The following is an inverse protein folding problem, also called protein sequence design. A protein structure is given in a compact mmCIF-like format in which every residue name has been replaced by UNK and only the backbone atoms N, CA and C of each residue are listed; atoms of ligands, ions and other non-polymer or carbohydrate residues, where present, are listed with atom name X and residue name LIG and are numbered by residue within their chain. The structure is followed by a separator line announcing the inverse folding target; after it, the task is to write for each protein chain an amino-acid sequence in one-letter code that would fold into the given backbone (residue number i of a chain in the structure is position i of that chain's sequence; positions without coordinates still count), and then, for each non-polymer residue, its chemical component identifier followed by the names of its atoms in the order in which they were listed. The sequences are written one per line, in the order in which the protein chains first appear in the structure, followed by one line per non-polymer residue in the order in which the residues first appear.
data_IF_715297029039
#
_entry.id   IF_715297029039
#
_cell.length_a   1.000
_cell.length_b   1.000
_cell.length_c   1.000
_cell.angle_alpha   90.00
_cell.angle_beta   90.00
_cell.angle_gamma   90.00
#
_symmetry.space_group_name_H-M   'P 1'
#
loop_
_entity.id
_entity.type
_entity.pdbx_description
1 polymer ?
#
# COMPACT_ATOMS: atom_id res chain seq x y z
N UNK A 1 -72.82 -15.83 49.56
CA UNK A 1 -71.64 -16.71 49.71
C UNK A 1 -71.16 -16.61 48.36
N UNK A 2 -69.90 -15.69 48.54
CA UNK A 2 -69.27 -14.73 47.40
C UNK A 2 -68.04 -14.92 47.40
N UNK A 3 -67.48 -16.59 47.41
CA UNK A 3 -66.22 -16.84 47.65
C UNK A 3 -65.44 -17.77 46.58
N UNK A 4 -66.13 -18.20 45.61
CA UNK A 4 -66.21 -19.18 44.73
C UNK A 4 -65.53 -18.48 43.13
N UNK A 5 -65.55 -17.01 43.13
CA UNK A 5 -65.00 -16.57 41.90
C UNK A 5 -64.11 -15.67 41.61
N UNK A 6 -63.13 -15.77 42.83
CA UNK A 6 -61.66 -15.26 42.97
C UNK A 6 -60.88 -15.98 42.64
N UNK A 7 -60.34 -17.65 42.49
CA UNK A 7 -59.81 -18.15 42.42
C UNK A 7 -59.68 -18.97 41.16
N UNK A 8 -60.66 -18.41 40.40
CA UNK A 8 -60.73 -18.68 38.98
C UNK A 8 -59.98 -17.82 37.44
N UNK A 9 -59.89 -16.38 38.49
CA UNK A 9 -59.68 -15.30 37.87
C UNK A 9 -57.96 -15.53 38.03
N UNK A 10 -57.47 -15.86 39.15
CA UNK A 10 -56.23 -15.96 39.74
C UNK A 10 -55.60 -16.88 38.80
N UNK A 11 -55.83 -17.92 38.41
CA UNK A 11 -55.51 -19.13 37.87
C UNK A 11 -54.98 -18.70 35.61
N UNK A 12 -55.87 -18.22 35.83
CA UNK A 12 -56.43 -17.78 34.30
C UNK A 12 -55.01 -16.67 34.21
N UNK A 13 -54.63 -15.54 35.04
CA UNK A 13 -54.13 -15.06 34.75
C UNK A 13 -52.27 -15.39 35.47
N UNK A 14 -51.95 -16.28 35.76
CA UNK A 14 -50.63 -17.02 36.22
C UNK A 14 -50.67 -17.61 34.82
N UNK A 15 -51.15 -18.45 34.52
CA UNK A 15 -51.53 -19.10 32.50
C UNK A 15 -50.69 -18.40 31.39
N UNK A 16 -51.17 -17.33 31.13
CA UNK A 16 -50.70 -16.06 30.47
C UNK A 16 -49.90 -15.39 30.25
N UNK A 17 -49.51 -15.05 31.75
CA UNK A 17 -47.89 -14.85 32.06
C UNK A 17 -46.61 -15.96 31.69
N UNK A 18 -47.09 -17.26 31.86
CA UNK A 18 -46.05 -18.21 31.39
C UNK A 18 -45.86 -18.12 30.20
N UNK A 19 -47.17 -18.23 29.30
CA UNK A 19 -47.04 -17.93 27.92
C UNK A 19 -46.27 -17.18 27.09
N UNK A 20 -45.47 -15.82 27.83
CA UNK A 20 -44.72 -14.72 27.62
C UNK A 20 -43.45 -14.80 27.49
N UNK A 21 -43.26 -15.84 28.81
CA UNK A 21 -41.71 -16.33 28.74
C UNK A 21 -40.78 -17.43 27.81
N UNK A 22 -41.88 -18.16 26.49
CA UNK A 22 -41.87 -18.88 25.78
C UNK A 22 -41.16 -18.43 24.26
N UNK A 23 -41.34 -17.49 23.72
CA UNK A 23 -40.81 -16.43 22.66
C UNK A 23 -39.58 -15.60 22.65
N UNK A 24 -38.33 -16.63 23.09
CA UNK A 24 -36.98 -15.96 22.44
C UNK A 24 -36.69 -17.15 21.30
N UNK A 25 -37.23 -17.13 20.37
CA UNK A 25 -36.50 -17.49 19.48
C UNK A 25 -35.61 -17.17 19.03
N UNK A 26 -34.30 -17.90 19.82
CA UNK A 26 -32.92 -17.85 18.93
C UNK A 26 -33.01 -17.33 17.37
N UNK A 27 -32.91 -16.35 17.04
CA UNK A 27 -32.75 -16.05 16.06
C UNK A 27 -31.30 -15.96 15.85
N UNK A 28 -30.71 -16.96 15.29
CA UNK A 28 -29.47 -17.10 14.41
C UNK A 28 -29.52 -15.68 14.12
N UNK A 29 -28.37 -14.52 14.36
CA UNK A 29 -28.31 -13.91 13.18
C UNK A 29 -27.60 -14.42 12.13
N UNK A 30 -28.77 -14.12 10.91
CA UNK A 30 -28.59 -14.47 10.00
C UNK A 30 -27.44 -13.28 8.85
N UNK A 31 -26.91 -12.51 9.69
CA UNK A 31 -25.67 -11.17 8.97
C UNK A 31 -24.59 -12.62 9.62
N UNK A 32 -24.29 -12.67 7.74
CA UNK A 32 -23.02 -13.52 7.47
C UNK A 32 -21.93 -12.32 8.72
N UNK A 33 -20.68 -12.97 9.25
CA UNK A 33 -19.77 -12.38 9.83
C UNK A 33 -19.15 -11.13 8.53
N UNK A 34 -19.41 -9.74 9.28
CA UNK A 34 -19.08 -8.85 8.52
C UNK A 34 -17.70 -9.29 7.80
N UNK A 35 -17.56 -9.59 6.32
CA UNK A 35 -16.06 -9.29 5.53
C UNK A 35 -15.38 -8.43 6.18
N UNK A 36 -13.75 -8.05 6.23
CA UNK A 36 -13.15 -7.40 6.87
C UNK A 36 -12.68 -6.43 6.20
N UNK A 37 -12.62 -4.99 6.32
CA UNK A 37 -11.95 -4.11 5.07
C UNK A 37 -10.49 -4.57 4.76
N UNK A 38 -10.23 -4.29 3.70
CA UNK A 38 -9.10 -4.46 3.02
C UNK A 38 -8.06 -3.44 3.56
N UNK A 39 -6.89 -4.30 4.42
CA UNK A 39 -5.84 -3.50 5.30
C UNK A 39 -4.53 -3.37 4.32
N UNK A 40 -3.78 -2.75 4.24
CA UNK A 40 -2.81 -2.28 3.87
C UNK A 40 -1.99 -1.30 4.89
N UNK A 41 -0.76 -1.93 6.02
CA UNK A 41 -0.43 -0.93 6.22
C UNK A 41 1.44 -0.72 5.80
N UNK A 42 1.87 0.25 6.57
CA UNK A 42 3.53 0.50 6.05
C UNK A 42 3.93 1.54 7.26
N UNK A 43 5.13 0.38 7.58
CA UNK A 43 6.37 1.17 8.40
C UNK A 43 7.47 1.03 7.67
N UNK A 44 8.35 2.32 7.98
CA UNK A 44 9.71 2.89 7.37
C UNK A 44 10.75 2.87 8.38
N UNK A 45 11.56 2.08 8.61
CA UNK A 45 12.53 2.28 9.73
C UNK A 45 14.20 2.16 8.83
N UNK A 46 14.45 4.11 9.37
CA UNK A 46 15.96 3.61 8.55
C UNK A 46 17.14 2.97 9.74
N UNK A 47 17.88 2.24 8.82
CA UNK A 47 18.92 1.39 9.34
C UNK A 47 20.24 1.77 9.25
N UNK A 48 20.53 2.91 8.40
CA UNK A 48 22.00 3.58 8.37
C UNK A 48 22.42 3.74 6.86
N UNK A 49 22.88 4.72 6.57
CA UNK A 49 23.90 4.74 5.12
C UNK A 49 22.59 4.73 3.55
N UNK A 50 21.47 5.21 4.26
CA UNK A 50 20.38 5.34 3.46
C UNK A 50 19.65 4.14 3.20
N UNK A 51 19.90 3.64 3.90
CA UNK A 51 18.91 1.95 3.96
C UNK A 51 17.88 2.08 5.03
N UNK A 52 17.13 1.37 4.24
CA UNK A 52 15.32 1.07 5.09
C UNK A 52 14.98 0.31 5.40
N UNK A 53 14.74 -0.46 6.46
CA UNK A 53 13.55 -1.63 6.35
C UNK A 53 12.05 -0.74 5.99
N UNK A 54 11.20 -1.96 5.36
CA UNK A 54 9.68 -1.46 5.43
C UNK A 54 9.50 -2.97 5.98
N UNK A 55 8.14 -2.82 6.55
CA UNK A 55 7.48 -3.43 6.95
C UNK A 55 6.06 -3.04 6.73
N UNK A 56 4.75 -4.16 6.99
CA UNK A 56 3.52 -4.12 6.88
C UNK A 56 2.89 -5.21 7.08
N UNK A 57 1.74 -4.77 7.39
CA UNK A 57 0.45 -6.14 7.25
C UNK A 57 -0.57 -5.59 6.36
N UNK A 58 -1.69 -6.89 5.65
CA UNK A 58 -2.16 -6.69 5.09
C UNK A 58 -3.60 -7.85 5.43
N UNK A 59 -4.07 -8.36 4.86
CA UNK A 59 -5.57 -9.30 4.88
C UNK A 59 -5.52 -10.11 3.53
N UNK A 60 -4.61 -9.29 2.43
CA UNK A 60 -4.48 -10.05 1.06
C UNK A 60 -3.99 -11.32 0.95
N UNK A 61 -4.47 -12.25 -0.16
CA UNK A 61 -3.60 -13.32 0.07
C UNK A 61 -2.59 -13.30 -0.18
N UNK A 62 -1.92 -14.92 0.88
CA UNK A 62 -0.89 -15.36 0.60
C UNK A 62 -0.65 -15.39 -0.93
N UNK A 63 1.07 -15.08 -0.84
CA UNK A 63 1.69 -15.13 -2.76
C UNK A 63 0.94 -13.87 -3.48
N UNK A 64 0.39 -12.89 -2.68
CA UNK A 64 0.28 -11.67 -3.56
C UNK A 64 1.35 -10.20 -3.63
N UNK A 65 1.54 -10.00 -4.72
CA UNK A 65 2.56 -9.40 -5.40
C UNK A 65 2.45 -8.15 -5.15
N UNK A 66 3.17 -7.33 -4.13
CA UNK A 66 3.17 -5.87 -3.89
C UNK A 66 4.53 -5.49 -4.14
N UNK A 67 4.59 -3.99 -4.65
CA UNK A 67 5.82 -3.24 -4.96
C UNK A 67 6.05 -2.20 -3.62
N UNK A 68 6.59 -1.92 -2.80
CA UNK A 68 7.63 -1.32 -2.71
C UNK A 68 8.77 -0.19 -3.16
N UNK A 69 8.56 1.32 -3.14
CA UNK A 69 9.02 2.40 -3.53
C UNK A 69 9.43 3.14 -2.66
N UNK A 70 10.27 4.30 -2.85
CA UNK A 70 10.47 4.87 -2.56
C UNK A 70 10.99 6.21 -3.33
N UNK A 71 10.57 7.45 -2.76
CA UNK A 71 9.88 8.86 -3.66
C UNK A 71 10.59 9.94 -2.69
N UNK A 72 11.49 10.40 -3.90
CA UNK A 72 11.65 11.91 -3.53
C UNK A 72 11.05 13.04 -4.29
N UNK A 73 10.17 13.82 -4.15
CA UNK A 73 9.09 14.86 -4.67
C UNK A 73 10.52 16.10 -5.38
N UNK A 74 11.19 16.66 -6.13
CA UNK A 74 11.84 17.96 -6.44
C UNK A 74 11.06 18.99 -6.98
N UNK A 75 11.60 19.97 -6.81
CA UNK A 75 10.50 21.35 -6.90
C UNK A 75 11.04 21.90 -7.77
N UNK A 76 10.60 22.06 -9.43
CA UNK A 76 11.91 22.60 -10.19
C UNK A 76 11.68 24.14 -10.35
N UNK A 77 12.73 24.84 -10.31
CA UNK A 77 12.80 26.49 -10.65
C UNK A 77 12.07 27.09 -11.74
N UNK A 78 11.14 26.02 -12.62
CA UNK A 78 10.64 26.20 -14.30
C UNK A 78 9.35 25.78 -13.65
N UNK A 79 8.23 25.81 -14.07
CA UNK A 79 6.94 25.43 -13.96
C UNK A 79 7.27 24.00 -15.29
N UNK A 80 6.99 22.76 -14.30
CA UNK A 80 6.52 21.94 -15.74
C UNK A 80 5.50 22.21 -16.46
N UNK A 81 5.47 21.74 -17.95
CA UNK A 81 4.57 21.80 -18.79
C UNK A 81 3.26 21.64 -18.95
N UNK A 82 2.93 20.46 -17.83
CA UNK A 82 1.57 19.71 -17.17
C UNK A 82 1.57 20.22 -15.80
N UNK A 83 2.50 21.08 -15.33
CA UNK A 83 1.96 21.47 -13.43
C UNK A 83 1.72 20.11 -12.92
N UNK A 84 2.60 19.33 -13.43
CA UNK A 84 2.24 17.76 -12.28
C UNK A 84 4.14 18.22 -11.79
N UNK A 85 3.78 17.45 -10.52
CA UNK A 85 5.11 17.47 -9.51
C UNK A 85 6.19 16.58 -10.49
N UNK A 86 6.92 16.99 -9.83
CA UNK A 86 8.30 16.01 -10.59
C UNK A 86 9.15 15.22 -9.43
N UNK A 87 9.48 14.00 -9.50
CA UNK A 87 9.88 13.05 -8.96
C UNK A 87 10.96 12.56 -9.03
N UNK A 88 11.99 11.35 -8.57
CA UNK A 88 12.60 10.70 -8.41
C UNK A 88 12.43 9.30 -7.55
N UNK A 89 12.42 8.09 -8.44
CA UNK A 89 12.42 7.02 -7.84
C UNK A 89 13.77 6.89 -7.28
N UNK A 90 14.08 6.53 -5.73
CA UNK A 90 14.72 6.64 -5.18
C UNK A 90 15.40 4.97 -5.10
N UNK A 91 14.29 4.17 -4.93
CA UNK A 91 14.79 3.00 -4.94
C UNK A 91 13.40 2.37 -5.39
N UNK A 92 13.04 0.56 -5.97
CA UNK A 92 11.80 -0.19 -5.96
C UNK A 92 12.11 -1.70 -5.55
N UNK A 93 11.03 -2.16 -4.91
CA UNK A 93 11.24 -3.61 -4.60
C UNK A 93 10.18 -4.48 -4.88
N UNK A 94 9.95 -5.36 -5.60
CA UNK A 94 8.89 -6.60 -5.56
C UNK A 94 8.79 -6.85 -4.13
N UNK A 95 7.85 -7.05 -3.89
CA UNK A 95 7.83 -8.00 -2.22
C UNK A 95 6.56 -9.00 -2.04
N UNK A 96 6.55 -9.91 -1.66
CA UNK A 96 5.53 -10.56 -0.95
C UNK A 96 4.81 -10.89 0.05
N UNK A 97 3.19 -11.23 -0.08
CA UNK A 97 2.48 -11.14 1.07
C UNK A 97 2.97 -12.69 1.70
N UNK A 98 3.28 -12.83 2.90
CA UNK A 98 3.08 -14.40 3.88
C UNK A 98 2.64 -14.36 4.81
N UNK A 99 1.50 -14.45 5.60
CA UNK A 99 0.87 -14.71 6.73
C UNK A 99 0.34 -14.02 6.87
N UNK A 100 -0.18 -12.55 6.39
CA UNK A 100 -0.69 -11.80 6.38
C UNK A 100 0.36 -10.24 6.35
N UNK A 101 1.42 -10.67 6.36
CA UNK A 101 2.74 -9.82 6.76
C UNK A 101 3.04 -9.51 5.56
N UNK A 102 4.28 -8.41 4.87
CA UNK A 102 5.27 -8.03 4.18
C UNK A 102 6.66 -7.63 4.46
N UNK A 103 7.75 -7.78 3.99
CA UNK A 103 8.93 -7.05 4.38
C UNK A 103 9.83 -6.62 3.08
N UNK A 104 10.48 -5.99 3.25
CA UNK A 104 11.98 -6.18 2.54
C UNK A 104 12.40 -4.73 2.48
N UNK A 105 13.78 -4.42 2.24
CA UNK A 105 14.64 -3.25 2.25
C UNK A 105 15.10 -2.41 1.15
N UNK A 106 15.10 -0.99 1.23
CA UNK A 106 14.93 0.07 0.24
C UNK A 106 16.58 0.58 0.73
N UNK A 107 17.36 0.73 -0.49
CA UNK A 107 18.80 1.20 -0.16
C UNK A 107 18.27 2.65 -1.33
N UNK A 108 18.52 3.95 -0.98
CA UNK A 108 18.00 5.40 -1.57
C UNK A 108 19.45 5.63 -2.19
N UNK A 109 20.52 5.11 -1.34
CA UNK A 109 21.95 5.96 -1.43
C UNK A 109 22.41 5.06 -3.00
N UNK A 110 23.30 5.70 -3.95
CA UNK A 110 23.45 4.69 -4.60
C UNK A 110 25.33 5.96 -4.26
N UNK A 111 26.68 4.69 -5.31
CA UNK A 111 27.91 5.22 -5.51
C UNK A 111 28.03 5.84 -6.75
N UNK A 112 28.21 7.52 -6.64
CA UNK A 112 28.83 7.84 -7.74
C UNK A 112 30.56 7.68 -8.25
N UNK A 113 30.78 7.69 -9.61
CA UNK A 113 31.41 7.72 -9.97
C UNK A 113 32.99 8.13 -9.69
N UNK A 114 33.05 9.44 -8.67
CA UNK A 114 34.13 9.40 -7.62
C UNK A 114 33.55 8.89 -6.34
N UNK A 115 32.86 8.14 -6.33
CA UNK A 115 32.80 7.25 -5.05
C UNK A 115 32.13 7.87 -3.53
N UNK A 116 31.24 9.23 -3.81
CA UNK A 116 30.35 9.68 -3.69
C UNK A 116 28.87 9.22 -2.69
N UNK A 117 28.80 9.30 -1.73
CA UNK A 117 26.92 8.62 -1.79
C UNK A 117 26.04 10.21 -2.89
N UNK A 118 25.49 9.55 -3.31
CA UNK A 118 24.17 10.36 -4.36
C UNK A 118 22.84 9.53 -4.13
N UNK A 119 21.81 10.25 -4.00
CA UNK A 119 20.72 9.54 -4.66
C UNK A 119 20.53 9.57 -6.17
N UNK A 120 19.10 8.42 -6.78
CA UNK A 120 19.58 8.60 -8.37
C UNK A 120 19.30 10.14 -9.22
N UNK A 121 18.28 10.79 -8.56
CA UNK A 121 18.20 12.32 -9.52
C UNK A 121 19.76 12.86 -9.54
N UNK A 122 20.56 13.00 -8.38
CA UNK A 122 21.52 14.06 -8.66
C UNK A 122 22.53 13.90 -9.71
N UNK A 123 22.25 12.58 -10.69
CA UNK A 123 23.63 12.23 -11.55
C UNK A 123 22.85 12.80 -12.81
N UNK A 124 20.54 12.66 -13.17
CA UNK A 124 20.21 13.21 -13.84
C UNK A 124 20.22 14.92 -14.00
N UNK A 125 19.84 14.83 -12.70
CA UNK A 125 20.08 16.31 -12.70
C UNK A 125 21.20 17.35 -13.23
N UNK A 126 22.29 16.82 -12.92
CA UNK A 126 23.82 17.30 -13.52
C UNK A 126 23.73 17.23 -15.27
N UNK A 127 23.11 15.75 -15.40
CA UNK A 127 23.53 15.40 -17.14
C UNK A 127 22.42 16.20 -17.81
N UNK A 128 21.39 16.64 -17.41
CA UNK A 128 20.41 17.22 -17.86
C UNK A 128 20.00 18.85 -17.91
N UNK A 129 20.99 19.39 -17.14
CA UNK A 129 21.27 20.85 -16.37
C UNK A 129 20.04 21.21 -16.05
N UNK A 130 18.81 20.05 -14.91
CA UNK A 130 17.82 20.44 -14.62
C UNK A 130 18.43 21.69 -13.14
N UNK A 131 17.71 22.32 -13.13
CA UNK A 131 17.71 23.22 -11.72
C UNK A 131 16.16 23.29 -10.86
N UNK A 132 16.55 22.02 -9.93
CA UNK A 132 15.14 21.51 -9.12
C UNK A 132 15.88 21.81 -7.22
N UNK A 133 15.06 21.95 -6.68
CA UNK A 133 15.19 21.79 -5.29
C UNK A 133 14.49 20.72 -4.48
N UNK A 134 15.49 19.50 -3.96
CA UNK A 134 14.72 18.32 -3.50
C UNK A 134 13.44 18.63 -2.38
N UNK A 135 12.76 18.22 -2.02
CA UNK A 135 11.88 17.70 -0.83
C UNK A 135 13.40 17.44 0.20
N UNK A 136 12.47 17.81 1.41
CA UNK A 136 12.97 17.22 2.87
C UNK A 136 12.82 15.99 3.44
N UNK A 137 11.51 15.19 2.70
CA UNK A 137 11.47 14.04 2.65
C UNK A 137 11.47 12.96 1.76
N UNK A 138 11.36 11.68 2.35
CA UNK A 138 11.17 10.82 1.77
C UNK A 138 9.68 9.98 1.15
N UNK A 139 9.05 9.82 0.40
CA UNK A 139 7.35 9.30 0.62
C UNK A 139 8.01 7.52 0.50
N UNK A 140 8.20 6.94 1.50
CA UNK A 140 7.63 5.59 0.91
C UNK A 140 6.72 5.23 1.06
N UNK A 141 6.37 3.83 -0.35
CA UNK A 141 4.98 3.60 -0.12
C UNK A 141 4.75 1.84 -0.49
N UNK A 142 3.84 1.21 -0.01
CA UNK A 142 3.38 -0.35 -0.82
C UNK A 142 2.59 -0.43 -1.07
N UNK A 143 2.33 -0.85 -2.50
CA UNK A 143 1.16 -0.68 -3.72
C UNK A 143 0.99 -2.24 -4.33
N UNK A 144 -0.50 -2.72 -4.60
CA UNK A 144 -0.80 -3.15 -5.63
C UNK A 144 -1.13 -2.70 -6.50
N UNK A 145 -0.40 -2.78 -7.71
CA UNK A 145 -0.83 -2.36 -9.18
C UNK A 145 -2.10 -2.68 -9.84
N UNK A 146 -2.84 -2.04 -10.84
CA UNK A 146 -3.98 -2.09 -11.17
C UNK A 146 -4.34 -3.73 -11.14
N UNK A 147 -3.86 -4.25 -12.57
CA UNK A 147 -3.86 -5.27 -13.36
C UNK A 147 -3.82 -6.76 -12.15
N UNK A 148 -2.95 -6.16 -10.83
CA UNK A 148 -3.42 -7.42 -10.18
C UNK A 148 -4.26 -7.47 -9.02
N UNK A 149 -5.06 -6.71 -9.37
CA UNK A 149 -5.88 -6.00 -8.34
C UNK A 149 -7.58 -7.45 -8.67
N UNK A 150 -7.75 -7.42 -9.80
CA UNK A 150 -8.73 -8.30 -10.19
C UNK A 150 -8.51 -9.63 -9.97
N UNK A 151 -7.63 -9.92 -9.76
CA UNK A 151 -7.37 -11.45 -8.96
C UNK A 151 -7.28 -11.18 -7.78
N UNK A 152 -6.36 -10.53 -6.69
CA UNK A 152 -6.24 -10.81 -5.77
C UNK A 152 -7.63 -10.02 -4.89
N UNK A 153 -7.95 -9.00 -5.26
CA UNK A 153 -9.07 -8.97 -4.51
C UNK A 153 -10.94 -8.85 -5.38
N UNK A 154 -10.81 -9.89 -6.21
CA UNK A 154 -12.42 -10.04 -7.20
C UNK A 154 -12.98 -10.51 -5.40
N UNK A 155 -12.66 -11.40 -5.14
CA UNK A 155 -13.12 -12.39 -3.96
C UNK A 155 -13.54 -11.50 -2.77
N UNK A 156 -12.44 -10.71 -2.68
CA UNK A 156 -12.99 -9.77 -1.72
C UNK A 156 -13.80 -8.19 -1.13
N UNK A 157 -13.58 -7.98 -2.67
CA UNK A 157 -14.73 -7.02 -3.33
C UNK A 157 -16.04 -7.29 -2.96
N UNK A 158 -16.40 -8.82 -3.99
CA UNK A 158 -17.72 -9.18 -3.46
C UNK A 158 -18.13 -9.52 -2.46
N UNK A 159 -17.11 -9.53 -1.56
CA UNK A 159 -17.57 -9.61 0.21
C UNK A 159 -17.90 -8.47 0.89
N UNK A 160 -17.00 -7.75 0.85
CA UNK A 160 -16.45 -6.51 1.56
C UNK A 160 -17.83 -5.41 1.51
N UNK A 161 -17.75 -5.04 0.11
CA UNK A 161 -18.46 -3.71 -0.54
C UNK A 161 -17.72 -3.00 -0.50
N UNK A 162 -18.13 -2.33 -1.75
CA UNK A 162 -17.34 -0.92 -2.12
C UNK A 162 -17.17 0.04 -1.31
N UNK A 163 -17.79 0.97 0.11
CA UNK A 163 -17.52 1.49 0.61
C UNK A 163 -16.50 1.16 1.93
N UNK A 164 -16.00 0.24 2.12
CA UNK A 164 -15.05 -0.35 2.84
C UNK A 164 -13.05 -0.27 2.11
N UNK A 165 -13.20 0.11 1.28
CA UNK A 165 -12.08 0.28 0.26
C UNK A 165 -11.57 1.49 0.59
N UNK A 166 -11.71 2.28 0.87
CA UNK A 166 -11.39 3.61 0.76
C UNK A 166 -10.53 4.28 1.07
N UNK A 167 -10.15 3.91 2.28
CA UNK A 167 -8.51 4.58 2.48
C UNK A 167 -7.32 4.13 1.93
N UNK A 168 -7.23 2.89 1.52
CA UNK A 168 -5.91 2.40 0.57
C UNK A 168 -6.55 2.49 -0.62
N UNK A 169 -7.76 2.20 -1.34
CA UNK A 169 -7.87 2.20 -2.68
C UNK A 169 -7.78 3.81 -3.33
N UNK A 170 -6.52 3.60 -4.38
CA UNK A 170 -6.81 4.72 -5.47
C UNK A 170 -7.28 4.32 -6.44
N UNK A 171 -7.07 5.51 -7.26
CA UNK A 171 -7.72 5.37 -9.10
C UNK A 171 -6.10 6.15 -9.14
N UNK A 172 -6.24 5.17 -10.77
CA UNK A 172 -5.57 5.96 -11.77
C UNK A 172 -5.98 6.82 -12.80
N UNK A 173 -5.24 7.79 -13.42
CA UNK A 173 -6.30 8.85 -14.17
C UNK A 173 -6.95 8.11 -15.41
N UNK A 174 -6.64 6.76 -15.83
CA UNK A 174 -7.71 5.91 -16.53
C UNK A 174 -8.25 5.37 -15.93
N UNK A 175 -8.76 5.30 -14.62
CA UNK A 175 -9.73 5.12 -13.81
C UNK A 175 -9.68 3.92 -13.22
N UNK A 176 -8.60 2.71 -13.15
CA UNK A 176 -8.42 1.95 -12.75
C UNK A 176 -7.70 1.91 -11.40
N UNK A 177 -8.56 0.95 -10.29
CA UNK A 177 -7.88 1.06 -9.10
C UNK A 177 -6.68 0.71 -8.55
N UNK A 178 -6.25 0.94 -7.76
CA UNK A 178 -4.97 -0.02 -7.11
C UNK A 178 -4.98 0.26 -5.64
N UNK A 179 -4.36 -0.44 -4.93
CA UNK A 179 -4.05 0.02 -3.32
C UNK A 179 -2.62 0.63 -2.85
N UNK A 180 -2.79 1.47 -1.82
CA UNK A 180 -1.51 2.31 -2.04
C UNK A 180 -2.01 2.57 -0.01
N UNK A 181 -0.69 2.43 0.50
CA UNK A 181 -0.34 3.02 1.99
C UNK A 181 1.02 3.08 1.79
N UNK A 182 1.23 4.76 2.38
CA UNK A 182 2.35 5.20 2.67
C UNK A 182 2.80 5.67 3.97
N UNK A 183 4.00 6.64 4.01
CA UNK A 183 4.59 6.96 4.87
C UNK A 183 5.54 8.21 4.41
N UNK A 184 5.85 9.19 4.66
CA UNK A 184 6.85 10.16 4.46
C UNK A 184 7.20 10.00 5.84
N UNK A 185 8.93 10.18 5.41
CA UNK A 185 10.31 10.14 6.83
C UNK A 185 10.96 11.22 6.48
N UNK A 186 11.17 12.36 7.35
CA UNK A 186 12.80 13.25 7.06
C UNK A 186 13.79 12.72 6.79
N UNK A 187 14.70 13.00 5.27
CA UNK A 187 15.77 12.06 4.89
C UNK A 187 16.58 12.77 4.37
N UNK A 188 17.67 13.31 5.24
CA UNK A 188 18.71 14.44 4.71
C UNK A 188 19.27 13.56 3.38
N UNK A 189 19.81 14.62 2.61
CA UNK A 189 20.59 14.14 1.41
C UNK A 189 21.73 13.44 1.60
N UNK A 190 22.49 12.34 0.70
CA UNK A 190 23.35 11.43 1.09
C UNK A 190 25.03 12.79 1.43
N UNK A 191 25.55 12.12 2.30
CA UNK A 191 26.85 12.57 2.68
C UNK A 191 28.04 11.39 3.00
N UNK A 192 29.07 11.44 2.45
CA UNK A 192 30.18 10.93 2.79
C UNK A 192 30.48 10.08 1.47
N UNK A 193 31.35 9.36 1.09
CA UNK A 193 32.62 8.95 0.10
C UNK A 193 33.05 7.03 0.42
N UNK A 194 32.67 6.53 -0.36
CA UNK A 194 33.26 5.49 -0.69
C UNK A 194 33.92 4.73 -1.90
N UNK A 195 34.42 3.72 -1.73
CA UNK A 195 35.15 3.31 -3.02
C UNK A 195 34.53 3.28 -4.40
N UNK A 196 34.58 3.88 -5.30
CA UNK A 196 33.80 3.73 -7.01
C UNK A 196 33.64 2.52 -7.16
N UNK A 197 32.54 2.42 -7.45
CA UNK A 197 31.94 0.89 -8.07
C UNK A 197 33.16 0.50 -9.34
N UNK A 198 34.04 -0.57 -9.66
CA UNK A 198 34.68 -0.91 -10.45
C UNK A 198 34.07 -1.64 -11.94
N UNK A 199 32.83 -2.13 -11.37
CA UNK A 199 31.88 -2.30 -12.97
C UNK A 199 31.11 -0.71 -13.78
N UNK A 200 31.36 -0.55 -14.93
CA UNK A 200 30.72 0.47 -15.56
C UNK A 200 29.05 0.56 -15.80
N UNK A 201 28.71 -1.03 -15.65
CA UNK A 201 27.01 -1.15 -15.39
C UNK A 201 26.25 -0.67 -14.31
N UNK A 202 26.61 -0.55 -13.29
CA UNK A 202 26.79 -0.08 -11.96
C UNK A 202 26.86 1.53 -12.18
N UNK A 203 27.34 1.83 -13.06
CA UNK A 203 27.68 3.01 -13.70
C UNK A 203 26.65 4.44 -14.36
N UNK A 204 26.25 3.10 -15.30
CA UNK A 204 25.81 3.75 -15.89
C UNK A 204 24.52 3.59 -16.54
N UNK A 205 23.25 2.99 -15.09
CA UNK A 205 21.82 3.12 -15.38
C UNK A 205 21.25 3.35 -14.01
N UNK A 206 21.96 4.04 -12.86
CA UNK A 206 21.60 4.52 -12.08
C UNK A 206 21.43 3.62 -10.79
N UNK A 207 21.76 2.41 -10.93
CA UNK A 207 21.34 1.06 -10.22
C UNK A 207 20.75 0.00 -10.51
N UNK A 208 19.55 0.26 -11.41
CA UNK A 208 18.25 -0.58 -11.69
C UNK A 208 18.78 -1.51 -12.55
N UNK A 209 19.89 -2.49 -12.84
CA UNK A 209 20.20 -3.32 -13.16
C UNK A 209 19.77 -3.11 -14.67
N UNK A 210 19.88 -4.34 -15.30
CA UNK A 210 19.37 -4.82 -16.71
C UNK A 210 18.18 -4.52 -17.57
N UNK A 211 18.07 -3.13 -17.53
CA UNK A 211 16.92 -2.75 -18.48
C UNK A 211 16.44 -2.91 -19.36
N UNK A 212 17.11 -3.58 -20.29
CA UNK A 212 17.47 -4.03 -21.53
C UNK A 212 17.40 -5.29 -21.67
N UNK A 213 16.50 -6.19 -20.41
CA UNK A 213 15.97 -7.50 -20.36
C UNK A 213 14.32 -7.17 -20.28
N UNK A 214 14.07 -6.05 -20.30
CA UNK A 214 12.30 -5.55 -20.11
C UNK A 214 11.75 -5.75 -21.44
N UNK A 215 10.96 -7.03 -21.35
CA UNK A 215 10.23 -7.96 -22.36
C UNK A 215 9.79 -6.75 -23.69
N UNK A 216 10.30 -6.75 -25.05
CA UNK A 216 9.89 -5.97 -25.88
C UNK A 216 8.09 -5.94 -25.39
N UNK A 217 7.66 -4.42 -25.48
CA UNK A 217 6.14 -4.45 -25.54
C UNK A 217 5.46 -5.15 -26.39
N UNK A 218 4.43 -6.07 -26.20
CA UNK A 218 3.46 -7.05 -26.72
C UNK A 218 2.62 -6.28 -27.13
N UNK A 219 2.80 -6.93 -28.38
CA UNK A 219 2.79 -6.24 -30.23
C UNK A 219 0.87 -5.95 -29.69
N UNK A 220 0.42 -4.54 -29.86
CA UNK A 220 -0.47 -4.08 -29.64
C UNK A 220 -1.59 -5.33 -30.67
N UNK A 221 -3.08 -5.43 -30.08
CA UNK A 221 -3.53 -6.23 -30.16
C UNK A 221 -4.38 -6.15 -32.07
N UNK A 222 -4.47 -5.26 -32.11
CA UNK A 222 -4.92 -4.48 -33.31
C UNK A 222 -3.70 -4.15 -34.69
N UNK A 223 -3.21 -4.64 -35.46
CA UNK A 223 -3.03 -4.13 -36.91
C UNK A 223 -3.87 -5.22 -37.90
#
# INVERSE_FOLDING_TARGET
MTISRLKQTGLLLVLVLVACAGCQSTLLPLTPPAAEATTLTLEAKAMGDGEFALTGTTNLPDNTQLTAIALRYLDPQRATPDGKPLYSVLDYRPVTVANGQWSTQLNLWQVAADGRYQESWQAEVAALNLAVQPSNTVQFAIALAPHHLGAALSSKIAEAGPQRLAQVLRVTPTGEPFLWADQALAVGLPSGQTSPPTDLVARSNGGWGDRYLLVPEPPLPYT
#
